data_IF_109352687740
#
_entry.id   IF_109352687740
#
_cell.length_a   1.000
_cell.length_b   1.000
_cell.length_c   1.000
_cell.angle_alpha   90.00
_cell.angle_beta   90.00
_cell.angle_gamma   90.00
#
_symmetry.space_group_name_H-M   'P 1'
#
loop_
_entity.id
_entity.type
_entity.pdbx_description
1 polymer ?
#
# COMPACT_ATOMS: atom_id res chain seq x y z
N UNK A 1 -39.21 -88.28 28.39
CA UNK A 1 -39.38 -87.72 29.56
C UNK A 1 -38.78 -86.65 30.14
N UNK A 2 -38.75 -85.33 29.49
CA UNK A 2 -38.97 -84.13 30.02
C UNK A 2 -38.31 -84.04 31.63
N UNK A 3 -36.64 -83.64 31.96
CA UNK A 3 -36.49 -82.30 32.68
C UNK A 3 -36.02 -80.87 32.24
N UNK A 4 -36.78 -79.61 32.31
CA UNK A 4 -36.15 -78.71 32.14
C UNK A 4 -35.18 -78.74 32.96
N UNK A 5 -34.33 -77.62 33.08
CA UNK A 5 -34.18 -76.11 34.03
C UNK A 5 -32.73 -75.87 33.48
N UNK A 6 -32.81 -74.54 33.51
CA UNK A 6 -31.64 -73.01 33.91
C UNK A 6 -30.37 -73.32 33.03
N UNK A 7 -30.84 -72.62 32.04
CA UNK A 7 -29.58 -71.82 31.37
C UNK A 7 -29.86 -70.12 31.57
N UNK A 8 -28.84 -69.71 32.46
CA UNK A 8 -28.53 -68.60 32.64
C UNK A 8 -28.21 -68.18 31.68
N UNK A 9 -28.88 -67.17 31.02
CA UNK A 9 -28.93 -66.26 29.88
C UNK A 9 -27.90 -64.91 30.36
N UNK A 10 -26.60 -65.08 30.54
CA UNK A 10 -26.26 -63.81 30.33
C UNK A 10 -25.94 -62.80 29.31
N UNK A 11 -26.69 -62.34 29.35
CA UNK A 11 -27.43 -60.98 28.34
C UNK A 11 -25.84 -59.91 28.56
N UNK A 12 -24.83 -60.47 28.05
CA UNK A 12 -24.20 -59.78 27.72
C UNK A 12 -24.69 -58.47 26.39
N UNK A 13 -25.27 -57.25 27.58
CA UNK A 13 -25.90 -56.06 27.42
C UNK A 13 -24.17 -55.58 26.89
N UNK A 14 -24.62 -55.67 25.33
CA UNK A 14 -22.96 -55.03 24.16
C UNK A 14 -23.84 -53.90 24.24
N UNK A 15 -23.59 -52.80 25.12
CA UNK A 15 -24.01 -51.41 25.34
C UNK A 15 -22.75 -50.79 24.35
N UNK A 16 -23.18 -50.67 22.89
CA UNK A 16 -22.58 -50.10 22.02
C UNK A 16 -22.02 -48.96 22.43
N UNK A 17 -20.27 -49.40 22.62
CA UNK A 17 -19.39 -48.17 23.38
C UNK A 17 -19.18 -47.25 22.58
N UNK A 18 -19.76 -46.02 23.04
CA UNK A 18 -20.04 -44.65 23.12
C UNK A 18 -18.92 -44.07 22.32
N UNK A 19 -18.76 -43.44 20.88
CA UNK A 19 -17.72 -43.09 19.75
C UNK A 19 -16.90 -42.56 20.69
N UNK A 20 -16.05 -42.55 22.10
CA UNK A 20 -15.05 -41.85 22.79
C UNK A 20 -14.11 -41.63 22.05
N UNK A 21 -13.16 -40.38 21.91
CA UNK A 21 -12.44 -39.47 21.04
C UNK A 21 -12.69 -39.71 19.56
N UNK A 22 -14.48 -40.04 19.22
CA UNK A 22 -14.85 -39.55 17.92
C UNK A 22 -15.69 -38.33 17.45
N UNK A 23 -15.46 -37.78 16.33
CA UNK A 23 -16.38 -36.96 16.04
C UNK A 23 -17.57 -36.69 16.43
N UNK A 24 -18.27 -35.33 16.90
CA UNK A 24 -19.93 -34.92 17.13
C UNK A 24 -20.40 -35.40 15.51
N UNK A 25 -21.73 -35.53 15.76
CA UNK A 25 -22.58 -35.78 14.51
C UNK A 25 -22.67 -34.80 13.43
N UNK A 26 -22.17 -33.55 14.19
CA UNK A 26 -22.36 -31.93 13.97
C UNK A 26 -21.08 -31.22 14.44
N UNK A 27 -21.03 -30.05 13.46
CA UNK A 27 -19.70 -29.51 14.15
C UNK A 27 -18.43 -29.91 14.19
N UNK A 28 -16.98 -29.19 14.67
CA UNK A 28 -15.88 -29.94 14.77
C UNK A 28 -15.57 -29.95 16.34
N UNK A 29 -16.43 -30.17 16.68
CA UNK A 29 -16.11 -31.01 18.56
C UNK A 29 -15.60 -32.55 18.47
N UNK A 30 -15.14 -32.55 19.51
CA UNK A 30 -15.04 -34.37 20.11
C UNK A 30 -15.91 -34.66 20.75
N UNK A 31 -16.39 -36.26 21.16
CA UNK A 31 -17.07 -36.77 21.97
C UNK A 31 -15.90 -37.04 23.02
N UNK A 32 -15.60 -36.48 24.15
CA UNK A 32 -14.84 -36.54 25.26
C UNK A 32 -16.00 -36.14 26.64
N UNK A 33 -15.17 -36.82 28.17
CA UNK A 33 -16.03 -36.42 29.04
C UNK A 33 -15.94 -35.19 29.38
N UNK A 34 -17.41 -35.02 30.40
CA UNK A 34 -17.58 -33.17 30.75
C UNK A 34 -16.77 -32.69 32.02
N UNK A 35 -15.57 -33.46 32.23
CA UNK A 35 -14.86 -33.44 33.37
C UNK A 35 -13.61 -33.03 32.08
N UNK A 36 -12.48 -33.44 30.67
CA UNK A 36 -12.06 -33.50 30.40
C UNK A 36 -12.03 -32.02 29.52
N UNK A 37 -13.45 -31.90 28.95
CA UNK A 37 -13.42 -30.62 28.46
C UNK A 37 -13.56 -29.57 28.79
N UNK A 38 -14.12 -29.03 30.15
CA UNK A 38 -14.03 -28.21 31.07
C UNK A 38 -12.54 -27.77 31.71
N UNK A 39 -11.93 -28.72 31.95
CA UNK A 39 -10.57 -28.54 32.39
C UNK A 39 -9.69 -28.06 31.12
N UNK A 40 -9.97 -28.38 29.31
CA UNK A 40 -9.80 -27.66 28.72
C UNK A 40 -10.25 -26.00 28.33
N UNK A 41 -11.04 -25.80 28.93
CA UNK A 41 -11.79 -24.41 28.06
C UNK A 41 -12.93 -24.75 27.36
N UNK A 42 -13.35 -25.80 26.79
CA UNK A 42 -14.51 -25.97 26.25
C UNK A 42 -15.93 -25.86 26.59
N UNK A 43 -17.14 -25.89 25.82
CA UNK A 43 -18.25 -26.34 25.70
C UNK A 43 -18.94 -27.37 25.65
N UNK A 44 -20.05 -27.96 26.16
CA UNK A 44 -20.98 -29.26 25.87
C UNK A 44 -21.76 -29.16 25.02
N UNK A 45 -22.01 -30.14 23.94
CA UNK A 45 -23.35 -29.90 23.35
C UNK A 45 -23.94 -31.33 23.74
N UNK A 46 -25.47 -31.50 24.25
CA UNK A 46 -26.19 -32.86 24.54
C UNK A 46 -26.46 -32.86 22.95
N UNK A 47 -26.78 -34.33 23.03
CA UNK A 47 -27.45 -35.27 22.03
C UNK A 47 -26.40 -35.26 20.81
N UNK A 48 -25.39 -35.18 20.61
CA UNK A 48 -24.37 -34.68 19.48
C UNK A 48 -23.08 -35.83 19.30
N UNK A 49 -23.29 -37.15 20.31
CA UNK A 49 -21.91 -38.04 20.42
C UNK A 49 -22.87 -38.92 20.06
N UNK A 50 -22.54 -40.48 19.32
CA UNK A 50 -22.77 -41.55 19.35
C UNK A 50 -23.42 -42.19 20.82
N UNK A 51 -24.73 -42.52 21.15
CA UNK A 51 -24.86 -42.55 22.21
C UNK A 51 -25.30 -41.79 23.57
N UNK A 52 -24.63 -40.39 22.99
CA UNK A 52 -24.97 -39.76 24.15
C UNK A 52 -25.21 -40.16 25.82
N UNK A 53 -23.78 -41.05 25.95
CA UNK A 53 -23.04 -41.40 27.54
C UNK A 53 -23.77 -40.23 28.59
N UNK A 54 -24.00 -40.48 29.43
CA UNK A 54 -24.56 -39.27 30.80
C UNK A 54 -23.30 -38.54 30.72
N UNK A 55 -21.85 -39.03 30.82
CA UNK A 55 -20.81 -37.98 30.88
C UNK A 55 -19.93 -37.84 29.98
N UNK A 56 -20.40 -38.41 28.69
CA UNK A 56 -19.81 -38.00 26.99
C UNK A 56 -20.51 -37.09 26.60
N UNK A 57 -19.91 -36.04 26.05
CA UNK A 57 -20.44 -34.63 25.67
C UNK A 57 -20.13 -34.39 24.79
N UNK A 58 -20.11 -34.04 23.22
CA UNK A 58 -19.55 -33.20 22.17
C UNK A 58 -18.91 -31.91 23.42
N UNK A 59 -17.47 -31.93 23.22
CA UNK A 59 -17.05 -31.26 23.45
C UNK A 59 -16.67 -30.40 22.15
N UNK A 60 -17.05 -28.49 22.44
CA UNK A 60 -16.96 -27.74 21.57
C UNK A 60 -15.93 -26.99 21.95
N UNK A 61 -14.20 -26.36 21.48
CA UNK A 61 -13.27 -25.78 21.71
C UNK A 61 -12.76 -24.99 20.22
N UNK A 62 -14.10 -24.20 19.59
CA UNK A 62 -13.41 -23.30 18.44
C UNK A 62 -12.19 -22.71 18.45
N UNK A 63 -11.51 -22.19 19.73
CA UNK A 63 -10.17 -21.71 19.77
C UNK A 63 -9.37 -22.57 20.34
N UNK A 64 -8.40 -22.17 20.36
CA UNK A 64 -6.67 -22.46 20.67
C UNK A 64 -5.66 -21.71 20.04
N UNK A 65 -4.49 -21.73 21.28
CA UNK A 65 -3.49 -20.51 20.91
C UNK A 65 -1.91 -21.28 21.10
N UNK A 66 -1.73 -21.51 20.39
CA UNK A 66 -0.10 -22.14 20.63
C UNK A 66 0.78 -21.69 19.55
N UNK A 67 2.06 -21.18 20.84
CA UNK A 67 3.59 -20.81 20.15
C UNK A 67 3.47 -19.36 19.91
N UNK A 68 1.84 -18.61 20.32
CA UNK A 68 1.55 -17.23 19.88
C UNK A 68 0.30 -17.32 18.66
N UNK A 69 0.16 -18.32 18.24
CA UNK A 69 -0.76 -18.58 17.23
C UNK A 69 -2.11 -19.15 17.27
N UNK A 70 -3.08 -18.29 17.05
CA UNK A 70 -4.73 -18.61 17.36
C UNK A 70 -4.97 -19.67 16.16
N UNK A 71 -5.37 -20.63 16.19
CA UNK A 71 -5.58 -21.72 15.22
C UNK A 71 -7.22 -22.32 15.79
N UNK A 72 -8.19 -23.29 15.61
CA UNK A 72 -8.89 -24.18 15.71
C UNK A 72 -9.04 -25.45 15.80
N UNK A 73 -9.88 -25.71 17.06
CA UNK A 73 -9.71 -27.10 17.36
C UNK A 73 -10.39 -28.00 16.32
N UNK A 74 -9.58 -28.78 15.48
CA UNK A 74 -10.47 -29.87 14.21
C UNK A 74 -9.25 -31.11 14.58
N UNK A 75 -10.37 -32.19 14.01
CA UNK A 75 -9.23 -33.48 13.71
C UNK A 75 -7.92 -33.04 12.69
N UNK A 76 -6.87 -33.90 12.70
CA UNK A 76 -5.85 -33.44 11.94
C UNK A 76 -6.01 -33.32 10.22
N UNK A 77 -7.45 -34.85 10.02
CA UNK A 77 -7.78 -34.50 8.79
C UNK A 77 -8.31 -33.42 8.03
N UNK A 78 -8.97 -32.83 8.96
CA UNK A 78 -9.57 -31.68 8.32
C UNK A 78 -8.56 -30.25 8.95
N UNK A 79 -7.92 -30.16 9.09
CA UNK A 79 -6.26 -29.29 8.99
C UNK A 79 -5.91 -28.82 8.06
N UNK A 80 -6.26 -27.90 6.74
CA UNK A 80 -5.79 -27.28 5.97
C UNK A 80 -4.45 -26.22 6.22
N UNK A 81 -3.41 -26.91 7.21
CA UNK A 81 -2.72 -25.75 7.59
C UNK A 81 -1.77 -26.81 8.71
N UNK A 82 -0.93 -25.87 9.63
CA UNK A 82 0.05 -26.68 10.47
C UNK A 82 -0.98 -27.20 12.07
N UNK A 83 -0.55 -28.60 12.14
CA UNK A 83 -1.37 -29.13 13.46
C UNK A 83 -0.59 -29.29 14.57
N UNK A 84 -0.83 -28.81 15.84
CA UNK A 84 0.22 -28.56 16.98
C UNK A 84 -0.76 -29.16 18.29
N UNK A 85 0.02 -30.46 18.57
CA UNK A 85 -0.62 -30.97 20.12
C UNK A 85 -0.87 -29.94 21.15
N UNK A 86 -1.69 -30.23 21.98
CA UNK A 86 -1.33 -29.87 23.52
C UNK A 86 -2.50 -28.80 24.10
N UNK A 87 -3.19 -27.82 23.11
CA UNK A 87 -3.84 -27.18 22.87
C UNK A 87 -5.20 -27.27 23.00
N UNK A 88 -5.78 -28.39 22.32
CA UNK A 88 -7.06 -29.22 21.86
C UNK A 88 -7.35 -30.46 22.96
N UNK A 89 -8.60 -30.63 23.55
CA UNK A 89 -8.83 -31.80 24.17
C UNK A 89 -8.85 -32.84 23.69
N UNK A 90 -9.37 -33.96 23.84
CA UNK A 90 -9.47 -35.21 23.06
C UNK A 90 -7.95 -36.58 22.63
N UNK A 91 -8.23 -36.91 21.76
CA UNK A 91 -7.37 -37.45 21.04
C UNK A 91 -6.36 -36.89 20.73
N UNK A 92 -5.21 -38.13 20.17
CA UNK A 92 -3.90 -37.40 19.73
C UNK A 92 -4.14 -36.71 17.90
N UNK A 93 -4.78 -36.96 17.26
CA UNK A 93 -5.60 -36.28 16.33
C UNK A 93 -6.42 -35.56 16.40
N UNK A 94 -6.92 -35.08 17.75
CA UNK A 94 -7.56 -33.58 17.83
C UNK A 94 -6.85 -32.69 17.53
N UNK A 95 -5.92 -31.91 16.62
CA UNK A 95 -5.00 -30.93 17.25
C UNK A 95 -5.35 -29.47 17.01
N UNK A 96 -4.73 -28.63 17.54
CA UNK A 96 -4.65 -27.11 17.36
C UNK A 96 -4.44 -26.87 15.76
N UNK A 97 -4.98 -26.60 14.54
CA UNK A 97 -5.01 -26.50 13.78
C UNK A 97 -4.83 -24.61 13.17
N UNK A 98 -3.59 -24.32 12.77
CA UNK A 98 -3.38 -23.27 12.39
C UNK A 98 -3.59 -23.11 11.07
N UNK A 99 -4.67 -22.54 10.37
CA UNK A 99 -4.79 -22.66 8.74
C UNK A 99 -3.41 -21.44 7.85
N UNK A 100 -3.42 -22.57 6.95
CA UNK A 100 -2.10 -21.40 6.02
C UNK A 100 -3.27 -20.13 5.00
N UNK A 101 -3.70 -19.43 5.95
CA UNK A 101 -4.21 -18.12 5.49
C UNK A 101 -3.02 -17.68 4.20
N UNK A 102 -2.80 -17.36 3.41
CA UNK A 102 -2.12 -16.99 2.34
C UNK A 102 -2.48 -15.84 1.75
N UNK A 103 -3.67 -15.97 1.49
CA UNK A 103 -4.57 -14.81 0.80
C UNK A 103 -5.52 -14.06 1.76
N UNK A 104 -5.73 -12.63 1.83
CA UNK A 104 -6.69 -12.18 2.34
C UNK A 104 -7.71 -10.82 1.51
N UNK A 105 -8.34 -10.58 2.01
CA UNK A 105 -9.50 -9.64 1.13
C UNK A 105 -9.68 -8.66 2.47
N UNK A 106 -9.58 -6.75 1.42
CA UNK A 106 -10.17 -5.61 1.91
C UNK A 106 -10.43 -4.50 0.86
N UNK A 107 -11.67 -4.50 1.09
CA UNK A 107 -12.52 -3.65 0.08
C UNK A 107 -12.47 -4.07 -1.38
N UNK A 108 -12.89 -5.48 -1.77
CA UNK A 108 -12.87 -5.97 -2.77
C UNK A 108 -11.52 -6.37 -3.40
N UNK A 109 -10.33 -5.71 -2.83
CA UNK A 109 -8.85 -6.33 -3.39
C UNK A 109 -8.55 -7.53 -2.67
N UNK A 110 -7.74 -8.32 -3.72
CA UNK A 110 -6.99 -9.29 -2.65
C UNK A 110 -5.37 -9.26 -2.70
N UNK A 111 -5.24 -9.76 -1.28
CA UNK A 111 -3.90 -10.03 -0.98
C UNK A 111 -3.21 -10.22 -0.85
N UNK A 112 -1.74 -11.00 -0.42
CA UNK A 112 -1.35 -12.12 0.41
C UNK A 112 -0.61 -11.87 1.87
N UNK A 113 -1.03 -12.51 2.37
CA UNK A 113 -0.52 -12.82 4.05
C UNK A 113 1.09 -13.04 3.58
N UNK A 114 1.89 -11.86 5.03
CA UNK A 114 3.04 -12.22 4.69
C UNK A 114 3.82 -10.99 5.84
N UNK A 115 5.00 -11.21 6.05
CA UNK A 115 6.18 -10.44 7.20
C UNK A 115 5.89 -8.63 6.48
N UNK A 116 5.60 -7.97 7.68
CA UNK A 116 5.21 -6.60 7.07
C UNK A 116 6.54 -6.04 6.52
N UNK A 117 7.47 -6.26 6.78
CA UNK A 117 9.07 -5.81 5.88
C UNK A 117 9.60 -6.84 4.81
N UNK A 118 8.16 -7.19 4.62
CA UNK A 118 8.12 -8.00 2.81
C UNK A 118 7.07 -7.55 2.09
N UNK A 119 6.35 -6.71 2.30
CA UNK A 119 5.90 -6.28 1.75
C UNK A 119 5.50 -5.01 0.83
N UNK A 120 6.11 -5.02 -0.50
CA UNK A 120 5.60 -4.03 -1.52
C UNK A 120 4.70 -3.05 -1.84
N UNK A 121 3.51 -3.46 -1.08
CA UNK A 121 2.13 -2.66 -1.21
C UNK A 121 1.38 -1.77 -0.22
N UNK A 122 0.15 -1.52 0.16
CA UNK A 122 -0.08 -1.03 1.32
C UNK A 122 -0.64 -2.03 2.07
N UNK A 123 -0.72 -2.19 3.84
CA UNK A 123 -0.78 -3.47 4.71
C UNK A 123 -1.95 -2.93 5.39
N UNK A 124 -2.39 -4.14 5.63
CA UNK A 124 -3.56 -4.18 6.69
C UNK A 124 -3.81 -4.75 7.59
N UNK A 125 -3.54 -4.64 9.27
CA UNK A 125 -3.69 -5.60 9.98
C UNK A 125 -4.86 -6.28 10.53
N UNK A 126 -5.02 -7.04 11.09
CA UNK A 126 -6.34 -8.15 11.31
C UNK A 126 -6.71 -9.13 10.45
N UNK A 127 -6.09 -9.00 9.56
CA UNK A 127 -6.24 -9.93 8.10
C UNK A 127 -6.47 -11.17 8.34
N UNK A 128 -4.85 -11.50 8.87
CA UNK A 128 -4.03 -12.25 8.15
C UNK A 128 -3.52 -13.04 9.88
N UNK A 129 -3.96 -14.13 10.17
CA UNK A 129 -3.51 -14.80 11.35
C UNK A 129 -2.25 -14.94 11.80
N UNK A 130 -1.63 -14.92 12.83
CA UNK A 130 0.09 -14.88 13.47
C UNK A 130 -0.71 -13.78 14.29
N UNK A 131 1.11 -12.86 14.32
CA UNK A 131 1.34 -11.87 15.09
C UNK A 131 1.48 -11.24 14.25
N UNK A 132 1.20 -9.99 15.15
CA UNK A 132 1.78 -8.38 14.42
C UNK A 132 2.15 -8.20 12.71
N UNK A 133 3.09 -8.75 12.86
CA UNK A 133 4.11 -8.88 11.78
C UNK A 133 3.57 -9.49 10.63
N UNK A 134 2.60 -10.67 10.64
CA UNK A 134 1.89 -11.20 9.41
C UNK A 134 0.55 -10.59 8.98
N UNK A 135 1.11 -9.09 8.16
CA UNK A 135 0.05 -8.74 7.51
C UNK A 135 -0.60 -9.06 6.58
N UNK A 136 -1.20 -8.31 5.85
CA UNK A 136 -2.08 -8.47 4.83
C UNK A 136 -1.65 -7.63 3.45
N UNK A 137 -0.79 -8.19 2.82
CA UNK A 137 -0.22 -7.26 1.93
C UNK A 137 -1.11 -6.63 0.63
N UNK A 138 -1.23 -5.63 -0.01
CA UNK A 138 -2.22 -5.49 -0.81
C UNK A 138 -1.22 -5.07 -2.10
N UNK A 139 -1.96 -4.68 -3.35
CA UNK A 139 -1.25 -4.13 -4.39
C UNK A 139 -1.49 -2.48 -4.23
N UNK A 140 -0.53 -1.70 -4.25
CA UNK A 140 -0.19 -0.84 -4.29
C UNK A 140 -0.54 -0.08 -6.01
N UNK A 141 -2.03 0.25 -6.77
CA UNK A 141 -1.70 0.67 -7.89
C UNK A 141 -1.75 2.00 -8.41
N UNK A 142 -0.82 2.08 -9.40
CA UNK A 142 -0.94 3.40 -9.57
C UNK A 142 -2.00 4.68 -9.96
N UNK A 143 -2.51 5.93 -10.00
CA UNK A 143 -3.48 6.27 -10.30
C UNK A 143 -3.03 7.87 -10.17
N UNK A 144 -3.50 8.48 -11.33
CA UNK A 144 -3.54 9.72 -12.11
C UNK A 144 -4.77 10.36 -11.27
N UNK A 145 -4.43 11.67 -10.51
CA UNK A 145 -5.75 12.72 -10.19
C UNK A 145 -5.21 14.10 -10.43
N UNK A 146 -6.00 15.20 -10.80
CA UNK A 146 -5.36 16.46 -10.94
C UNK A 146 -4.27 16.91 -11.64
N UNK A 147 -4.02 16.01 -12.76
CA UNK A 147 -2.38 15.82 -13.60
C UNK A 147 -1.78 15.70 -12.57
N UNK A 148 -1.95 14.64 -11.63
CA UNK A 148 -0.38 14.31 -11.04
C UNK A 148 -0.75 12.73 -10.59
N UNK A 149 0.25 12.19 -10.69
CA UNK A 149 0.37 10.72 -10.10
C UNK A 149 0.64 10.81 -8.86
N UNK A 150 -0.52 9.61 -8.24
CA UNK A 150 -0.44 8.99 -6.91
C UNK A 150 -0.75 7.44 -7.21
N UNK A 151 -1.26 7.05 -5.83
CA UNK A 151 -1.28 5.71 -5.74
C UNK A 151 -2.56 5.43 -4.74
N UNK A 152 -2.98 4.43 -4.97
CA UNK A 152 -4.53 3.61 -4.70
C UNK A 152 -3.82 2.98 -3.23
N UNK A 153 -4.27 3.71 -2.30
CA UNK A 153 -4.21 3.11 -1.13
C UNK A 153 -5.49 3.56 0.04
N UNK A 154 -5.91 3.05 1.16
CA UNK A 154 -6.80 3.69 2.03
C UNK A 154 -6.72 4.84 2.49
N UNK A 155 -7.62 5.66 2.56
CA UNK A 155 -7.85 7.08 2.88
C UNK A 155 -7.12 7.38 4.06
N UNK A 156 -7.39 6.54 5.02
CA UNK A 156 -6.94 6.70 6.39
C UNK A 156 -5.33 6.80 6.20
N UNK A 157 -4.54 6.11 5.38
CA UNK A 157 -3.33 5.69 5.09
C UNK A 157 -2.58 6.76 3.95
N UNK A 158 -3.32 7.42 3.63
CA UNK A 158 -2.69 8.81 2.65
C UNK A 158 -2.32 9.78 3.59
N UNK A 159 -1.08 10.23 3.37
CA UNK A 159 -0.55 12.13 3.70
C UNK A 159 -0.68 12.87 2.76
N UNK A 160 -1.60 12.53 1.92
CA UNK A 160 -1.71 13.46 0.45
C UNK A 160 -3.51 14.05 0.72
N UNK A 161 -4.06 14.45 -0.55
CA UNK A 161 -5.16 14.53 -1.20
C UNK A 161 -5.86 13.18 -1.67
N UNK A 162 -6.78 12.59 -0.57
CA UNK A 162 -7.45 11.63 -1.49
C UNK A 162 -8.66 11.77 -2.45
N UNK A 163 -8.73 11.41 -3.73
CA UNK A 163 -9.30 11.49 -4.87
C UNK A 163 -10.20 10.24 -5.40
N UNK A 164 -11.54 9.77 -4.60
CA UNK A 164 -12.86 9.12 -5.08
C UNK A 164 -12.25 8.64 -6.65
N UNK A 165 -13.23 7.42 -7.12
CA UNK A 165 -13.36 7.15 -8.44
C UNK A 165 -12.03 6.72 -9.26
N UNK A 166 -10.68 6.84 -8.75
CA UNK A 166 -9.84 6.75 -9.38
C UNK A 166 -8.85 5.35 -9.24
N UNK A 167 -10.14 4.58 -8.30
CA UNK A 167 -8.92 3.29 -7.99
C UNK A 167 -10.27 2.52 -7.78
N UNK A 168 -9.35 1.14 -8.09
CA UNK A 168 -10.10 -0.21 -7.71
C UNK A 168 -10.47 -0.51 -6.49
N UNK A 169 -11.64 -0.95 -6.17
CA UNK A 169 -11.58 -1.65 -4.97
C UNK A 169 -13.00 -0.73 -4.32
N UNK A 170 -13.34 -0.88 -3.06
CA UNK A 170 -14.22 -0.31 -2.23
C UNK A 170 -14.02 1.48 -1.80
N UNK A 171 -15.12 1.64 -1.37
CA UNK A 171 -14.95 3.37 -1.02
C UNK A 171 -13.79 4.15 -0.57
N UNK A 172 -13.08 3.23 0.37
CA UNK A 172 -12.35 3.31 1.32
C UNK A 172 -10.51 3.43 0.01
N UNK A 173 -10.92 2.86 -0.66
CA UNK A 173 -9.49 2.86 -1.77
C UNK A 173 -9.66 4.35 -2.36
N UNK A 174 -8.57 4.92 -2.44
CA UNK A 174 -9.07 6.23 -3.36
C UNK A 174 -7.25 7.08 -4.17
N UNK A 175 -7.43 7.89 -4.78
CA UNK A 175 -6.02 7.88 -5.16
C UNK A 175 -5.57 8.95 -4.47
N UNK A 176 -4.34 8.56 -3.52
CA UNK A 176 -3.56 9.06 -2.98
C UNK A 176 -2.32 9.96 -3.16
N UNK A 177 -2.98 11.21 -4.20
CA UNK A 177 -2.21 11.93 -4.44
C UNK A 177 -1.15 12.99 -3.43
N UNK A 178 -0.08 12.83 -3.26
CA UNK A 178 0.98 13.07 -2.44
C UNK A 178 0.36 14.71 -2.11
N UNK A 179 0.35 15.25 -1.24
CA UNK A 179 0.26 17.07 -1.51
C UNK A 179 1.51 17.43 -1.47
N UNK A 180 2.79 16.85 -1.78
CA UNK A 180 4.22 17.49 -2.39
C UNK A 180 3.92 18.65 -2.95
N UNK A 181 3.65 19.81 -2.90
CA UNK A 181 4.45 21.38 -2.76
C UNK A 181 5.68 21.16 -2.65
N UNK A 182 6.59 20.05 -2.89
CA UNK A 182 8.12 20.03 -3.36
C UNK A 182 7.16 21.46 -4.24
N UNK A 183 7.92 22.91 -4.17
CA UNK A 183 8.35 24.16 -4.98
C UNK A 183 8.83 22.95 -5.90
N UNK A 184 8.67 23.75 -7.21
CA UNK A 184 10.12 23.19 -8.47
C UNK A 184 10.70 23.68 -8.43
N UNK A 185 11.88 23.04 -7.92
CA UNK A 185 13.05 23.32 -7.08
C UNK A 185 13.94 24.27 -8.71
N UNK A 186 14.73 25.16 -8.36
CA UNK A 186 15.43 25.77 -8.93
C UNK A 186 16.02 24.97 -10.23
N UNK A 187 16.70 23.93 -9.17
CA UNK A 187 17.47 22.57 -10.38
C UNK A 187 16.84 22.34 -11.56
N UNK A 188 15.60 21.27 -11.08
CA UNK A 188 14.30 21.05 -12.01
C UNK A 188 14.04 22.02 -13.25
N UNK A 189 14.14 23.20 -13.01
CA UNK A 189 13.91 24.36 -13.85
C UNK A 189 15.18 24.59 -15.07
N UNK A 190 15.92 24.66 -14.18
CA UNK A 190 17.80 24.43 -15.31
C UNK A 190 17.38 23.20 -16.33
N UNK A 191 17.45 22.01 -15.44
CA UNK A 191 17.66 20.64 -16.07
C UNK A 191 16.58 20.41 -17.19
N UNK A 192 15.24 21.52 -17.21
CA UNK A 192 14.45 21.23 -18.48
C UNK A 192 15.00 22.21 -19.63
N UNK A 193 15.29 23.26 -18.74
CA UNK A 193 15.64 24.60 -19.80
C UNK A 193 17.11 24.13 -20.79
N UNK A 194 17.84 23.10 -19.98
CA UNK A 194 19.21 22.83 -20.96
C UNK A 194 18.68 21.70 -21.79
N UNK A 195 17.66 20.76 -22.08
CA UNK A 195 17.50 19.92 -23.19
C UNK A 195 17.21 20.64 -24.62
N UNK A 196 16.62 22.00 -24.26
CA UNK A 196 16.72 23.12 -25.61
C UNK A 196 17.82 23.82 -26.30
N UNK A 197 18.99 23.12 -25.48
CA UNK A 197 20.05 23.87 -26.01
C UNK A 197 20.32 23.70 -27.25
N UNK A 198 21.01 24.61 -28.43
CA UNK A 198 20.83 23.90 -30.03
C UNK A 198 19.54 24.65 -30.64
N UNK A 199 18.68 24.82 -29.69
CA UNK A 199 17.09 25.78 -30.73
C UNK A 199 17.77 26.90 -30.90
N UNK A 200 17.26 26.74 -32.56
CA UNK A 200 17.36 28.52 -33.36
C UNK A 200 16.94 29.55 -32.76
N UNK A 201 17.37 30.69 -32.53
CA UNK A 201 16.66 31.58 -32.18
C UNK A 201 15.53 31.99 -33.58
N UNK A 202 14.46 32.80 -32.98
CA UNK A 202 13.43 33.01 -33.62
C UNK A 202 13.02 34.09 -32.98
N UNK A 203 13.05 35.60 -33.77
CA UNK A 203 12.18 36.73 -33.07
C UNK A 203 10.70 36.62 -32.81
N UNK A 204 10.25 36.60 -31.64
CA UNK A 204 8.70 36.18 -31.30
C UNK A 204 8.41 34.60 -30.78
N UNK A 205 9.57 34.11 -30.89
CA UNK A 205 9.20 32.73 -31.19
C UNK A 205 9.16 32.44 -29.73
N UNK A 206 8.11 31.02 -29.37
CA UNK A 206 7.78 30.74 -28.20
C UNK A 206 7.70 29.07 -27.98
N UNK A 207 8.44 28.45 -29.35
CA UNK A 207 8.31 26.75 -29.25
C UNK A 207 9.88 26.19 -29.74
N UNK A 208 9.96 24.60 -29.17
CA UNK A 208 11.42 24.33 -29.52
C UNK A 208 11.24 24.16 -31.21
N UNK A 209 9.74 23.65 -31.56
CA UNK A 209 9.90 23.60 -33.01
C UNK A 209 10.31 24.65 -34.09
N UNK A 210 9.94 25.62 -33.93
CA UNK A 210 9.91 27.03 -34.44
C UNK A 210 11.38 27.72 -34.47
N UNK A 211 11.50 27.56 -33.30
CA UNK A 211 12.39 28.60 -32.45
C UNK A 211 12.35 29.25 -31.48
N UNK A 212 12.93 29.65 -30.67
CA UNK A 212 12.81 30.48 -29.51
C UNK A 212 13.37 32.17 -29.63
N UNK A 213 12.58 33.41 -29.00
CA UNK A 213 13.36 34.72 -28.44
C UNK A 213 13.59 34.35 -27.60
N UNK A 214 14.61 35.66 -26.72
CA UNK A 214 14.92 35.41 -24.98
C UNK A 214 13.47 34.86 -24.41
N UNK A 215 12.31 35.37 -24.43
CA UNK A 215 11.33 35.62 -22.91
C UNK A 215 10.34 34.46 -23.46
N UNK A 216 10.40 34.05 -25.02
CA UNK A 216 9.49 33.23 -25.21
C UNK A 216 10.27 31.94 -24.60
N UNK A 217 11.33 31.66 -24.65
CA UNK A 217 12.48 30.46 -24.14
C UNK A 217 12.03 30.69 -22.50
N UNK A 218 12.20 31.44 -21.90
CA UNK A 218 12.23 31.61 -20.52
C UNK A 218 10.58 31.38 -19.88
N UNK A 219 9.66 31.91 -21.20
CA UNK A 219 8.23 31.58 -20.63
C UNK A 219 7.65 30.17 -20.70
N UNK A 220 8.40 29.44 -22.27
CA UNK A 220 7.52 28.25 -22.30
C UNK A 220 8.30 27.48 -21.32
N UNK A 221 9.57 27.65 -21.22
CA UNK A 221 10.20 27.04 -19.73
C UNK A 221 9.24 26.89 -18.31
N UNK A 222 9.21 28.02 -17.80
CA UNK A 222 8.03 28.17 -16.81
C UNK A 222 6.70 27.74 -17.21
N UNK A 223 6.37 27.96 -18.14
CA UNK A 223 4.98 26.91 -18.50
C UNK A 223 4.97 26.20 -18.04
N UNK A 224 5.91 24.89 -18.86
CA UNK A 224 6.45 23.53 -18.11
C UNK A 224 5.78 22.89 -17.04
N UNK A 225 6.45 23.78 -15.89
CA UNK A 225 6.07 23.99 -14.63
C UNK A 225 5.13 24.57 -14.14
N UNK A 226 3.77 24.86 -14.76
CA UNK A 226 2.75 25.57 -14.59
C UNK A 226 3.09 27.26 -13.75
N UNK A 227 4.13 27.86 -14.32
CA UNK A 227 3.95 28.90 -13.66
C UNK A 227 4.21 30.13 -14.89
N UNK A 228 2.86 31.26 -14.81
CA UNK A 228 2.93 32.01 -16.24
C UNK A 228 3.52 33.38 -16.10
N UNK A 229 4.06 33.61 -17.09
CA UNK A 229 4.84 34.79 -16.81
C UNK A 229 5.02 35.47 -18.20
N UNK A 230 5.24 36.51 -18.35
CA UNK A 230 4.73 37.86 -19.02
C UNK A 230 5.28 37.17 -20.44
N UNK A 231 4.46 37.36 -21.32
CA UNK A 231 5.58 37.48 -23.08
C UNK A 231 6.97 38.43 -23.05
N UNK A 232 7.19 39.90 -22.48
CA UNK A 232 8.07 40.47 -22.88
C UNK A 232 8.98 40.41 -21.73
N UNK A 233 10.36 40.82 -22.08
CA UNK A 233 11.86 40.54 -21.11
C UNK A 233 11.42 41.95 -20.09
N UNK A 234 11.02 42.97 -20.69
CA UNK A 234 11.10 43.94 -19.45
C UNK A 234 9.93 43.83 -18.18
N UNK A 235 8.63 43.10 -18.60
CA UNK A 235 7.80 42.85 -18.16
C UNK A 235 8.15 41.52 -16.90
N UNK A 236 8.97 40.17 -17.66
CA UNK A 236 9.92 39.66 -16.68
C UNK A 236 10.41 39.79 -16.00
N UNK A 237 11.52 41.14 -15.63
CA UNK A 237 11.68 42.05 -15.12
C UNK A 237 11.39 42.39 -14.21
N UNK A 238 9.90 42.39 -14.21
CA UNK A 238 9.13 43.06 -12.70
C UNK A 238 8.16 41.70 -12.14
N UNK A 239 8.51 40.44 -12.98
CA UNK A 239 7.24 39.28 -12.64
C UNK A 239 8.62 38.74 -10.85
N UNK A 240 7.65 37.97 -10.22
CA UNK A 240 7.93 37.48 -8.68
C UNK A 240 8.32 38.29 -8.41
N UNK A 241 9.68 37.86 -7.18
CA UNK A 241 9.94 38.17 -6.27
C UNK A 241 11.31 38.62 -7.03
N UNK A 242 11.99 39.79 -6.32
CA UNK A 242 13.30 40.77 -6.53
C UNK A 242 13.96 39.38 -5.91
N UNK A 243 15.38 39.49 -5.98
CA UNK A 243 16.36 38.47 -5.19
C UNK A 243 17.74 39.27 -5.87
N UNK A 244 18.52 39.22 -4.75
CA UNK A 244 20.01 40.14 -4.96
C UNK A 244 21.07 39.00 -5.15
N UNK A 245 21.97 39.46 -5.93
CA UNK A 245 22.95 38.47 -6.33
C UNK A 245 23.58 37.51 -5.20
N UNK A 246 23.91 37.73 -4.87
CA UNK A 246 24.28 37.09 -3.27
C UNK A 246 23.33 35.70 -2.67
N UNK A 247 22.22 35.96 -3.25
CA UNK A 247 20.87 34.76 -2.86
C UNK A 247 20.69 34.15 -4.17
N UNK A 248 21.43 34.47 -5.57
CA UNK A 248 21.17 33.67 -7.22
C UNK A 248 20.96 32.17 -6.38
N UNK A 249 19.69 31.48 -6.76
CA UNK A 249 19.40 30.14 -7.07
C UNK A 249 19.47 29.67 -8.43
N UNK A 250 20.19 28.38 -8.71
CA UNK A 250 19.30 28.27 -10.26
C UNK A 250 17.86 28.10 -10.04
N UNK A 251 17.46 28.50 -11.73
CA UNK A 251 16.10 29.07 -12.07
C UNK A 251 15.62 30.62 -11.60
N UNK A 252 16.49 31.24 -10.88
CA UNK A 252 15.93 32.57 -11.23
C UNK A 252 16.36 33.07 -12.42
N UNK A 253 15.32 33.96 -12.85
CA UNK A 253 15.91 34.79 -14.25
C UNK A 253 16.76 35.88 -13.75
N UNK A 254 17.67 36.44 -14.95
CA UNK A 254 18.35 36.98 -14.36
C UNK A 254 18.26 37.96 -16.13
N UNK A 255 17.67 39.69 -16.03
CA UNK A 255 17.27 40.21 -16.83
C UNK A 255 18.41 41.13 -16.86
N UNK A 256 18.65 41.68 -18.42
CA UNK A 256 18.88 42.50 -19.05
C UNK A 256 18.04 43.62 -19.64
N UNK A 257 18.91 44.70 -19.93
CA UNK A 257 17.92 45.85 -21.00
C UNK A 257 17.69 44.80 -22.50
N UNK A 258 16.20 44.48 -22.83
CA UNK A 258 16.07 44.21 -23.98
C UNK A 258 15.84 42.35 -23.68
N UNK A 259 16.72 42.03 -22.64
CA UNK A 259 16.59 40.29 -22.95
C UNK A 259 16.94 39.86 -21.32
N UNK A 260 16.30 38.24 -21.50
CA UNK A 260 16.07 37.64 -20.45
C UNK A 260 16.99 36.19 -20.07
N UNK A 261 17.48 35.57 -19.37
CA UNK A 261 18.09 34.66 -19.19
C UNK A 261 17.57 33.96 -18.11
N UNK A 262 18.13 32.51 -18.10
CA UNK A 262 18.06 31.60 -17.13
C UNK A 262 18.97 31.90 -15.89
N UNK A 263 19.33 31.66 -14.90
CA UNK A 263 20.77 31.44 -13.92
C UNK A 263 20.68 30.15 -13.65
N UNK A 264 21.91 29.63 -13.66
CA UNK A 264 22.17 27.84 -14.26
C UNK A 264 22.74 27.50 -12.95
N UNK A 265 23.51 28.50 -12.16
CA UNK A 265 24.44 28.00 -10.97
C UNK A 265 25.72 28.77 -12.14
N UNK A 266 26.93 28.81 -10.55
CA UNK A 266 27.98 29.32 -11.00
C UNK A 266 28.33 30.56 -12.12
N UNK A 267 27.80 31.26 -11.81
CA UNK A 267 27.82 33.04 -12.90
C UNK A 267 27.87 32.74 -14.16
N UNK A 268 27.01 31.46 -14.37
CA UNK A 268 26.60 30.98 -15.70
C UNK A 268 24.99 31.18 -16.07
N UNK A 269 24.65 31.30 -17.29
CA UNK A 269 22.93 31.59 -17.59
C UNK A 269 22.62 30.71 -19.05
N UNK A 270 21.47 29.93 -18.87
CA UNK A 270 21.01 29.57 -19.98
C UNK A 270 20.23 30.88 -21.06
N UNK A 271 20.25 30.89 -22.32
CA UNK A 271 19.17 31.73 -22.89
C UNK A 271 19.39 31.84 -24.46
N UNK A 272 18.30 31.87 -25.17
CA UNK A 272 18.35 32.45 -26.63
C UNK A 272 18.72 34.12 -27.03
N UNK A 273 19.52 34.27 -27.62
CA UNK A 273 20.54 35.34 -27.85
C UNK A 273 20.25 36.11 -28.92
N UNK A 274 20.33 35.78 -29.81
CA UNK A 274 19.70 36.70 -31.78
C UNK A 274 19.54 36.12 -32.52
N UNK A 275 19.22 36.87 -33.41
CA UNK A 275 18.90 36.04 -35.07
C UNK A 275 20.25 35.41 -35.43
N UNK A 276 20.62 34.49 -36.28
CA UNK A 276 21.96 33.59 -36.74
C UNK A 276 22.42 32.95 -35.43
N UNK A 277 21.74 32.32 -34.10
CA UNK A 277 22.52 32.20 -32.71
C UNK A 277 21.38 31.00 -32.70
N UNK A 278 21.77 29.97 -31.44
CA UNK A 278 20.96 29.52 -30.82
C UNK A 278 21.02 29.40 -29.33
N UNK A 279 20.31 28.86 -28.58
CA UNK A 279 19.97 28.29 -27.36
C UNK A 279 21.08 27.93 -26.76
N UNK A 280 21.87 28.75 -25.88
CA UNK A 280 23.04 28.22 -25.14
C UNK A 280 23.41 29.05 -24.03
N UNK A 281 24.64 28.24 -23.35
CA UNK A 281 24.97 29.07 -21.93
C UNK A 281 25.84 29.98 -22.53
N UNK A 282 26.04 30.91 -21.41
CA UNK A 282 26.72 32.16 -21.75
C UNK A 282 27.22 32.68 -20.03
N UNK A 283 28.61 33.49 -20.33
CA UNK A 283 28.71 34.22 -18.68
C UNK A 283 27.57 35.13 -17.99
N UNK A 284 26.85 34.94 -16.79
CA UNK A 284 25.80 35.63 -16.58
C UNK A 284 26.34 37.38 -16.53
N UNK A 285 27.33 38.13 -16.61
CA UNK A 285 28.36 39.69 -17.20
C UNK A 285 28.30 39.50 -18.64
N UNK A 286 28.04 38.32 -19.53
CA UNK A 286 27.79 39.03 -20.88
C UNK A 286 26.94 40.27 -21.11
N UNK A 287 26.16 40.90 -20.67
CA UNK A 287 25.55 41.90 -20.84
C UNK A 287 25.30 43.13 -19.59
N UNK A 288 25.16 43.73 -18.98
CA UNK A 288 24.47 45.02 -17.87
C UNK A 288 23.31 44.39 -17.12
N UNK A 289 23.70 43.78 -16.35
CA UNK A 289 22.72 42.77 -15.82
C UNK A 289 21.35 44.64 -14.51
N UNK A 290 20.02 44.26 -15.39
CA UNK A 290 19.30 45.21 -14.84
C UNK A 290 17.94 44.66 -13.29
N UNK A 291 18.35 42.95 -13.27
CA UNK A 291 17.17 42.76 -12.30
C UNK A 291 17.60 41.34 -12.30
N UNK A 292 17.69 41.03 -10.98
CA UNK A 292 16.95 39.05 -10.30
C UNK A 292 15.80 38.97 -10.25
N UNK A 293 15.02 38.12 -10.95
CA UNK A 293 13.48 37.83 -10.07
C UNK A 293 13.98 36.25 -9.99
N UNK A 294 12.98 35.83 -8.51
CA UNK A 294 12.00 34.53 -8.62
C UNK A 294 10.87 33.95 -9.00
N UNK A 295 11.00 33.40 -9.51
CA UNK A 295 9.36 33.12 -10.03
C UNK A 295 8.77 32.05 -8.78
#
# INVERSE_FOLDING_TARGET
MLFYRLLIALIAVYGALAAVNGRCSSGNGVCISTSSCTKAGGTYVNGKCPNDAADIKCCNKNSCTVNGKTGTCKFTSDCNGTSYAGACPGPSNFKCCVENVTKCTYEGLTGTCMNKNSCNGFRVTGLCPGNADNQCCLPKNSCTANGKSGSCIPTGQCSGTSVSGKCPGGKNIQCCVSSGGGSVTGQQIVDFAMQFRGTPYLYGGESPATGFDCSGFTKYVYAHFGYNIPRNSGAQATAGRAVSKNNLQPGDLVCYSGHVAIYIGNNQVIHSPKTGDVVKVSNINMMKVTAYRRI
#
